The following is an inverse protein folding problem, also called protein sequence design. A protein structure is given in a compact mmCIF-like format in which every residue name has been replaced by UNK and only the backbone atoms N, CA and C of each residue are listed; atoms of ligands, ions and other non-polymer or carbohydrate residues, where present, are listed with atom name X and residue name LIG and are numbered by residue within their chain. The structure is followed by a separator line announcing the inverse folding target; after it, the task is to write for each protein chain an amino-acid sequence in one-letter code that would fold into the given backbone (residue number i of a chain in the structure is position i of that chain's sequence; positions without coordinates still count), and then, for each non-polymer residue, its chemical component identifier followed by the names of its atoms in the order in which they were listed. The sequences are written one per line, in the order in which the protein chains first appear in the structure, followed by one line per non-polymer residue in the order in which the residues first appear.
data_IF_222856067194
#
_entry.id   IF_222856067194
#
_cell.length_a   1.000
_cell.length_b   1.000
_cell.length_c   1.000
_cell.angle_alpha   90.00
_cell.angle_beta   90.00
_cell.angle_gamma   90.00
#
_symmetry.space_group_name_H-M   'P 1'
#
loop_
_entity.id
_entity.type
_entity.pdbx_description
1 polymer ?
#
# COMPACT_ATOMS: atom_id res chain seq x y z
N UNK A 1 7.05 24.51 -25.78
CA UNK A 1 6.08 23.86 -25.50
C UNK A 1 5.32 24.63 -24.13
N UNK A 2 3.94 24.81 -24.85
CA UNK A 2 2.86 25.23 -23.89
C UNK A 2 3.50 24.99 -22.63
N UNK A 3 3.30 26.27 -21.08
CA UNK A 3 4.05 25.74 -20.40
C UNK A 3 3.07 25.41 -19.38
N UNK A 4 1.92 25.35 -19.95
CA UNK A 4 0.41 25.18 -19.26
C UNK A 4 0.29 23.32 -19.14
N UNK A 5 0.88 22.81 -20.04
CA UNK A 5 0.34 21.16 -20.75
C UNK A 5 2.04 20.74 -20.76
N UNK A 6 2.85 20.34 -19.61
CA UNK A 6 4.02 19.89 -19.85
C UNK A 6 4.12 18.34 -20.26
N UNK A 7 3.32 17.61 -20.46
CA UNK A 7 3.41 15.79 -20.33
C UNK A 7 2.10 16.15 -21.82
N UNK A 8 1.41 17.12 -22.14
CA UNK A 8 0.77 16.84 -24.03
C UNK A 8 1.40 16.03 -24.82
N UNK A 9 0.35 15.06 -25.01
CA UNK A 9 1.01 13.91 -25.84
C UNK A 9 1.61 12.48 -25.20
N UNK A 10 1.86 12.91 -23.68
CA UNK A 10 2.43 11.83 -23.44
C UNK A 10 1.44 10.57 -22.54
N UNK A 11 1.61 9.42 -22.75
CA UNK A 11 0.66 8.65 -22.20
C UNK A 11 1.45 7.97 -21.43
N UNK A 12 1.09 8.02 -19.97
CA UNK A 12 2.23 7.53 -18.71
C UNK A 12 0.62 5.96 -17.83
N UNK A 13 1.99 5.46 -17.82
CA UNK A 13 1.22 3.85 -17.24
C UNK A 13 0.90 4.46 -15.66
N UNK A 14 -0.10 4.68 -14.91
CA UNK A 14 0.13 4.10 -13.57
C UNK A 14 -0.26 3.09 -13.06
N UNK A 15 0.90 2.29 -12.21
CA UNK A 15 0.70 0.43 -11.83
C UNK A 15 0.22 0.96 -10.48
N UNK A 16 -0.24 1.96 -9.90
CA UNK A 16 -1.31 2.19 -8.01
C UNK A 16 -2.30 1.45 -8.23
N UNK A 17 -2.51 0.70 -7.27
CA UNK A 17 -3.75 0.04 -6.75
C UNK A 17 -5.10 1.01 -7.55
N UNK A 18 -6.72 0.94 -7.63
CA UNK A 18 -7.37 1.40 -7.58
C UNK A 18 -7.81 2.52 -6.64
N UNK A 19 -7.84 2.67 -5.58
CA UNK A 19 -8.13 3.67 -4.58
C UNK A 19 -7.14 4.75 -4.48
N UNK A 20 -5.81 4.85 -5.11
CA UNK A 20 -4.65 5.26 -4.94
C UNK A 20 -4.53 5.66 -6.42
N UNK A 21 -4.63 5.13 -7.43
CA UNK A 21 -4.32 5.36 -9.29
C UNK A 21 -5.32 6.97 -9.52
N UNK A 22 -6.42 7.16 -8.65
CA UNK A 22 -7.81 8.81 -9.31
C UNK A 22 -6.97 9.41 -8.76
N UNK A 23 -6.31 9.72 -7.74
CA UNK A 23 -5.76 11.25 -7.30
C UNK A 23 -4.01 11.16 -8.34
N UNK A 24 -3.38 10.27 -8.76
CA UNK A 24 -2.03 10.70 -9.17
C UNK A 24 -2.61 11.13 -10.83
N UNK A 25 -3.25 9.69 -10.98
CA UNK A 25 -4.11 9.86 -12.65
C UNK A 25 -4.66 11.46 -13.43
N UNK A 26 -5.91 11.87 -11.88
CA UNK A 26 -5.91 13.33 -12.07
C UNK A 26 -4.83 14.58 -12.22
N UNK A 27 -3.91 14.41 -11.06
CA UNK A 27 -2.77 14.87 -11.82
C UNK A 27 -1.87 15.27 -13.16
N UNK A 28 -2.10 13.60 -13.34
CA UNK A 28 -1.59 13.89 -15.04
C UNK A 28 -2.23 14.22 -15.61
N UNK A 29 -3.43 14.41 -15.80
CA UNK A 29 -4.81 14.75 -16.65
C UNK A 29 -4.44 16.14 -16.78
N UNK A 30 -4.14 16.72 -15.48
CA UNK A 30 -3.81 18.19 -15.05
C UNK A 30 -2.81 19.28 -15.99
N UNK A 31 -1.87 17.75 -16.12
CA UNK A 31 -0.54 18.55 -16.71
C UNK A 31 -0.67 18.06 -17.79
N UNK A 32 -1.68 17.92 -19.09
CA UNK A 32 -1.89 17.36 -20.36
C UNK A 32 -1.53 16.41 -20.74
N UNK A 33 -1.31 15.14 -19.78
CA UNK A 33 -0.82 13.76 -19.80
C UNK A 33 -1.98 12.99 -20.10
N UNK A 34 -1.92 11.79 -20.82
CA UNK A 34 -2.93 10.51 -20.67
C UNK A 34 -2.74 9.48 -19.88
N UNK A 35 -3.11 9.15 -18.68
CA UNK A 35 -2.92 8.40 -17.36
C UNK A 35 -3.54 6.65 -18.41
N UNK A 36 -3.02 6.04 -18.07
CA UNK A 36 -3.57 4.58 -18.56
C UNK A 36 -3.57 3.90 -16.91
N UNK A 37 -4.35 3.30 -16.69
CA UNK A 37 -4.39 2.69 -14.89
C UNK A 37 -4.81 1.47 -15.22
N UNK A 38 -3.27 0.34 -14.98
CA UNK A 38 -3.40 -0.66 -14.77
C UNK A 38 -2.85 -1.01 -13.43
N UNK A 39 -3.55 -1.16 -12.15
CA UNK A 39 -3.15 -2.10 -11.08
C UNK A 39 -2.58 -3.16 -11.22
N UNK A 40 -0.82 -3.33 -10.49
CA UNK A 40 -0.35 -4.29 -10.94
C UNK A 40 -0.67 -4.64 -9.35
N UNK A 41 -1.34 -4.37 -8.65
CA UNK A 41 -1.61 -4.57 -7.10
C UNK A 41 -2.93 -4.70 -6.91
N UNK A 42 -3.52 -6.03 -5.98
CA UNK A 42 -5.02 -5.93 -5.22
C UNK A 42 -4.89 -6.11 -3.77
N UNK A 43 -5.64 -5.98 -3.16
CA UNK A 43 -5.74 -6.28 -1.72
C UNK A 43 -6.93 -7.42 -1.73
N UNK A 44 -6.63 -8.86 -0.71
CA UNK A 44 -7.98 -9.45 -0.81
C UNK A 44 -7.93 -10.14 0.79
N UNK A 45 -8.70 -10.89 1.03
CA UNK A 45 -9.10 -11.67 2.19
C UNK A 45 -8.30 -13.11 2.19
N UNK A 46 -7.17 -13.20 2.99
CA UNK A 46 -6.72 -14.51 3.36
C UNK A 46 -7.22 -15.83 3.01
N UNK A 47 -6.97 -16.94 2.10
CA UNK A 47 -7.23 -18.01 1.78
C UNK A 47 -8.06 -18.92 2.86
N UNK A 48 -7.15 -19.01 4.02
CA UNK A 48 -7.55 -19.38 5.58
C UNK A 48 -7.85 -18.51 6.32
N UNK A 49 -9.85 -18.04 6.94
CA UNK A 49 -9.90 -17.15 7.49
C UNK A 49 -10.62 -17.51 9.28
N UNK A 50 -9.83 -18.90 9.79
CA UNK A 50 -10.65 -19.30 10.40
C UNK A 50 -9.98 -18.93 11.96
N UNK A 51 -8.59 -18.39 11.36
CA UNK A 51 -8.03 -17.83 13.01
C UNK A 51 -7.90 -16.02 13.18
N UNK A 52 -8.83 -15.49 11.99
CA UNK A 52 -9.20 -14.48 12.41
C UNK A 52 -10.96 -14.29 12.84
N UNK A 53 -11.41 -15.40 12.67
CA UNK A 53 -12.59 -15.13 13.00
C UNK A 53 -12.61 -15.61 14.63
N UNK A 54 -11.52 -16.85 15.03
CA UNK A 54 -11.41 -17.14 16.26
C UNK A 54 -10.86 -15.83 17.51
N UNK A 55 -9.89 -15.24 16.97
CA UNK A 55 -9.27 -14.23 17.22
C UNK A 55 -10.40 -13.18 17.83
N UNK A 56 -11.15 -12.68 16.69
CA UNK A 56 -12.19 -11.89 16.88
C UNK A 56 -13.00 -12.03 17.83
N UNK A 57 -13.45 -13.42 17.65
CA UNK A 57 -14.29 -14.31 18.93
C UNK A 57 -13.94 -14.15 20.75
N UNK A 58 -12.36 -13.97 20.66
CA UNK A 58 -11.50 -13.56 21.73
C UNK A 58 -10.92 -12.31 22.06
N UNK A 59 -11.68 -11.48 21.15
CA UNK A 59 -11.10 -10.11 20.83
C UNK A 59 -10.59 -9.51 22.70
N UNK A 60 -11.97 -9.88 23.57
CA UNK A 60 -11.82 -9.31 24.97
C UNK A 60 -10.61 -10.06 25.70
N UNK A 61 -9.60 -10.62 24.99
CA UNK A 61 -8.22 -11.23 26.11
C UNK A 61 -7.22 -10.09 25.41
N UNK A 62 -7.18 -9.00 24.93
CA UNK A 62 -6.78 -8.19 24.32
C UNK A 62 -7.10 -6.95 24.82
N UNK A 63 -5.58 -5.68 25.75
CA UNK A 63 -6.21 -4.92 26.13
C UNK A 63 -5.83 -3.56 24.79
N UNK A 64 -5.34 -3.94 23.58
CA UNK A 64 -4.91 -3.05 22.76
C UNK A 64 -4.78 -3.90 21.00
N UNK A 65 -5.88 -2.62 20.34
CA UNK A 65 -6.05 -3.40 19.22
C UNK A 65 -4.96 -2.02 17.93
N UNK A 66 -4.26 -2.66 17.32
CA UNK A 66 -3.24 -1.94 16.46
C UNK A 66 -3.92 -1.84 15.47
N UNK A 67 -3.81 -0.98 14.62
CA UNK A 67 -3.88 -0.58 13.22
C UNK A 67 -2.83 0.02 12.19
N UNK A 68 -1.93 -0.39 11.71
CA UNK A 68 -0.94 0.59 10.78
C UNK A 68 -1.30 1.03 9.55
N UNK A 69 -2.64 0.45 9.27
CA UNK A 69 -3.27 1.23 7.26
C UNK A 69 -5.01 1.09 7.55
N UNK A 70 -5.15 2.25 6.52
CA UNK A 70 -6.80 1.63 6.36
C UNK A 70 -7.05 0.72 6.09
N UNK A 71 -6.37 0.10 4.96
CA UNK A 71 -6.79 -1.36 4.43
C UNK A 71 -7.42 -2.64 6.04
N UNK A 72 -5.97 -2.10 7.01
CA UNK A 72 -5.93 -3.30 8.18
C UNK A 72 -7.47 -3.11 8.87
N UNK A 73 -7.77 -1.48 8.99
CA UNK A 73 -8.88 -1.44 9.71
C UNK A 73 -10.35 -1.76 8.88
N UNK A 74 -10.37 -1.60 7.42
CA UNK A 74 -11.41 -1.85 6.50
C UNK A 74 -11.75 -3.57 6.55
N UNK A 75 -10.42 -4.16 6.48
CA UNK A 75 -10.74 -6.12 6.30
C UNK A 75 -11.10 -6.60 7.50
N UNK A 76 -10.17 -5.88 8.92
CA UNK A 76 -10.29 -6.15 10.01
C UNK A 76 -11.78 -5.83 10.59
N UNK A 77 -12.82 -5.12 10.29
CA UNK A 77 -14.40 -4.74 10.65
C UNK A 77 -15.08 -5.34 9.61
N UNK A 78 -14.41 -5.78 8.86
CA UNK A 78 -15.93 -6.37 7.26
C UNK A 78 -15.43 -8.02 7.69
N UNK A 79 -14.81 -8.68 8.59
CA UNK A 79 -14.44 -9.94 9.59
C UNK A 79 -14.95 -9.45 11.03
N UNK A 80 -15.43 -8.71 11.54
CA UNK A 80 -15.83 -8.39 12.79
C UNK A 80 -17.02 -8.16 12.56
N UNK A 81 -17.82 -7.47 11.62
CA UNK A 81 -19.15 -7.56 11.35
C UNK A 81 -19.71 -9.33 10.97
N UNK A 82 -19.26 -10.13 10.07
CA UNK A 82 -18.90 -11.10 10.17
C UNK A 82 -19.19 -12.07 10.95
N UNK A 83 -18.39 -12.00 12.08
CA UNK A 83 -18.45 -12.54 13.42
C UNK A 83 -19.29 -12.37 13.86
N UNK A 84 -19.89 -10.97 14.46
CA UNK A 84 -20.74 -10.84 15.29
C UNK A 84 -22.24 -11.00 14.84
N UNK A 85 -22.40 -11.31 13.25
CA UNK A 85 -24.04 -11.40 12.74
C UNK A 85 -24.13 -13.18 13.72
N UNK A 86 -22.87 -13.39 13.75
CA UNK A 86 -22.98 -15.34 14.13
C UNK A 86 -22.94 -15.66 15.64
N UNK A 87 -22.74 -14.43 16.00
CA UNK A 87 -22.74 -14.92 17.75
C UNK A 87 -23.39 -14.08 18.49
N UNK A 88 -24.41 -14.16 19.24
CA UNK A 88 -25.61 -13.71 20.68
C UNK A 88 -24.89 -12.68 21.53
N UNK A 89 -23.28 -12.61 21.40
CA UNK A 89 -23.09 -11.71 22.44
C UNK A 89 -22.22 -10.52 22.37
N UNK A 90 -22.07 -9.21 22.67
CA UNK A 90 -21.41 -8.59 22.16
C UNK A 90 -19.85 -8.79 22.75
N UNK A 91 -18.72 -8.33 21.37
CA UNK A 91 -17.91 -8.26 21.86
C UNK A 91 -16.98 -7.14 22.17
N UNK A 92 -16.35 -7.01 23.58
CA UNK A 92 -15.98 -5.84 23.90
C UNK A 92 -14.88 -5.12 22.79
N UNK A 93 -14.41 -4.44 22.44
CA UNK A 93 -13.56 -3.62 21.65
C UNK A 93 -12.50 -3.37 22.64
N UNK A 94 -11.27 -3.36 22.27
CA UNK A 94 -9.95 -3.23 23.04
C UNK A 94 -9.82 -1.87 23.08
N UNK A 95 -9.18 -1.01 23.72
CA UNK A 95 -8.14 0.32 23.48
C UNK A 95 -7.32 0.26 21.95
N UNK A 96 -7.88 1.18 20.94
CA UNK A 96 -7.37 0.80 19.74
C UNK A 96 -6.30 2.14 19.59
N UNK A 97 -5.30 1.72 18.66
CA UNK A 97 -4.37 2.93 18.10
C UNK A 97 -4.04 2.62 16.99
N UNK A 98 -3.56 3.72 15.97
CA UNK A 98 -3.74 4.08 15.19
C UNK A 98 -2.33 5.10 14.40
N UNK A 99 -1.84 4.51 13.41
CA UNK A 99 -0.45 4.72 12.98
C UNK A 99 -0.61 6.61 12.63
N UNK A 100 -1.82 6.72 12.45
CA UNK A 100 -2.02 8.16 11.47
C UNK A 100 -3.40 8.26 10.91
N UNK A 101 -3.42 9.64 10.74
CA UNK A 101 -4.32 10.17 10.26
C UNK A 101 -5.68 9.80 8.85
N UNK A 102 -4.85 9.02 8.11
CA UNK A 102 -5.78 8.32 7.30
C UNK A 102 -5.94 7.13 7.91
N UNK A 103 -5.44 6.46 8.73
CA UNK A 103 -6.41 5.21 9.53
C UNK A 103 -6.70 5.57 10.37
N UNK A 104 -7.36 7.10 11.09
CA UNK A 104 -7.57 7.09 11.78
C UNK A 104 -9.23 7.48 11.02
N UNK A 105 -9.01 8.84 10.03
CA UNK A 105 -10.45 8.65 9.57
C UNK A 105 -11.05 7.44 9.36
N UNK A 106 -10.40 6.36 8.57
CA UNK A 106 -11.17 5.50 8.39
C UNK A 106 -11.89 4.49 9.73
N UNK A 107 -11.02 4.65 10.77
CA UNK A 107 -11.41 4.01 11.69
C UNK A 107 -13.06 4.80 12.62
N UNK A 108 -12.53 6.09 12.39
CA UNK A 108 -14.17 7.09 12.85
C UNK A 108 -15.27 6.71 12.44
N UNK A 109 -15.06 6.42 10.24
CA UNK A 109 -16.09 6.02 9.59
C UNK A 109 -16.58 4.51 10.16
N UNK A 110 -15.92 3.54 10.55
CA UNK A 110 -16.10 2.41 11.63
C UNK A 110 -17.39 2.80 12.59
N UNK A 111 -17.11 4.13 12.99
CA UNK A 111 -17.97 4.22 14.33
C UNK A 111 -16.77 4.02 15.57
N UNK A 112 -15.99 4.06 15.42
CA UNK A 112 -14.71 3.64 16.52
C UNK A 112 -13.97 4.82 16.63
N UNK A 113 -13.28 5.52 18.06
CA UNK A 113 -12.58 6.37 18.30
C UNK A 113 -10.85 5.84 18.00
N UNK A 114 -10.05 6.21 18.01
CA UNK A 114 -8.52 5.71 18.60
C UNK A 114 -8.34 6.58 20.35
N UNK A 115 -7.90 5.52 20.99
CA UNK A 115 -7.26 6.06 21.96
C UNK A 115 -5.74 6.77 21.94
N UNK A 116 -5.24 6.49 20.66
CA UNK A 116 -4.29 6.86 20.58
C UNK A 116 -3.81 7.08 18.84
N UNK A 117 -2.86 8.21 19.14
CA UNK A 117 -2.71 8.70 17.51
C UNK A 117 -1.45 8.70 17.49
N UNK A 118 -0.24 8.40 17.52
CA UNK A 118 1.34 9.49 17.19
C UNK A 118 1.23 10.53 16.56
N UNK A 119 2.57 11.13 16.93
CA UNK A 119 2.57 12.66 16.17
C UNK A 119 3.22 12.42 14.73
N UNK A 120 4.31 11.11 15.19
CA UNK A 120 5.08 10.51 13.80
C UNK A 120 4.64 9.57 12.81
N UNK A 121 3.48 9.57 11.53
CA UNK A 121 2.60 8.56 11.41
C UNK A 121 3.63 7.39 10.68
N UNK A 122 4.25 7.42 11.62
CA UNK A 122 5.24 6.07 11.21
C UNK A 122 5.56 4.73 12.15
N UNK A 123 5.60 3.64 12.04
CA UNK A 123 5.64 2.67 12.96
C UNK A 123 6.32 2.99 14.12
N UNK A 124 7.65 3.42 13.79
CA UNK A 124 8.65 3.89 15.14
C UNK A 124 7.85 5.14 16.30
N UNK A 125 6.75 6.35 15.43
CA UNK A 125 6.30 7.14 16.46
C UNK A 125 5.37 6.25 17.38
N UNK A 126 4.63 5.30 16.45
CA UNK A 126 3.25 4.67 17.39
C UNK A 126 4.06 3.90 18.09
N UNK A 127 4.97 2.49 18.27
CA UNK A 127 5.41 2.16 19.34
C UNK A 127 5.99 3.33 20.51
N UNK A 128 6.40 3.91 20.07
CA UNK A 128 7.44 5.79 21.15
C UNK A 128 5.94 5.70 22.08
N UNK A 129 4.65 6.05 21.46
CA UNK A 129 3.41 6.26 21.54
C UNK A 129 2.75 5.42 22.35
N UNK A 130 3.22 4.10 22.44
CA UNK A 130 2.05 2.98 22.64
C UNK A 130 3.25 2.28 24.34
N UNK A 131 4.31 3.39 24.43
CA UNK A 131 5.55 2.57 25.43
C UNK A 131 5.27 2.79 26.93
N UNK A 132 4.72 3.65 27.03
CA UNK A 132 3.81 3.82 28.48
C UNK A 132 2.72 2.43 29.05
N UNK A 133 2.38 1.71 27.77
CA UNK A 133 1.51 0.33 27.92
C UNK A 133 2.01 -0.66 27.71
N UNK A 134 3.38 -0.65 27.61
CA UNK A 134 3.94 -2.03 27.13
C UNK A 134 4.47 -2.43 28.11
N UNK A 135 4.36 -3.62 29.07
CA UNK A 135 4.37 -4.24 30.13
C UNK A 135 4.48 -5.50 30.08
N UNK A 136 5.00 -6.17 31.01
CA UNK A 136 4.98 -8.12 30.58
C UNK A 136 3.29 -8.62 30.81
N UNK A 137 3.24 -9.02 30.02
CA UNK A 137 1.64 -9.60 30.23
C UNK A 137 0.93 -8.93 28.67
N UNK A 138 0.53 -7.51 29.15
CA UNK A 138 0.08 -7.31 27.87
C UNK A 138 -0.20 -7.24 27.08
N UNK A 139 -1.36 -7.56 26.44
CA UNK A 139 -1.65 -8.43 25.15
C UNK A 139 -2.09 -7.29 23.99
N UNK A 140 -1.53 -7.14 22.73
CA UNK A 140 -1.67 -6.64 22.03
C UNK A 140 -2.26 -7.00 20.54
N UNK A 141 -2.83 -6.64 19.85
CA UNK A 141 -3.25 -7.27 18.81
C UNK A 141 -2.94 -6.72 17.22
N UNK A 142 -1.95 -6.90 16.60
CA UNK A 142 -1.82 -6.33 15.48
C UNK A 142 -2.89 -6.52 14.63
N UNK A 143 -3.70 -6.16 13.55
CA UNK A 143 -4.40 -5.88 12.66
C UNK A 143 -3.86 -5.47 11.42
N UNK A 144 -2.88 -6.11 10.35
CA UNK A 144 -2.16 -5.85 9.43
C UNK A 144 -2.30 -6.75 7.99
N UNK A 145 -1.54 -6.24 7.02
CA UNK A 145 -1.12 -6.61 5.36
C UNK A 145 0.16 -7.80 6.15
N UNK A 146 0.02 -8.91 5.08
CA UNK A 146 1.11 -9.65 4.75
C UNK A 146 2.39 -9.17 4.24
N UNK A 147 2.61 -7.86 3.69
CA UNK A 147 4.06 -7.29 3.40
C UNK A 147 4.20 -5.97 4.21
N UNK A 148 3.30 -6.32 5.66
CA UNK A 148 3.68 -4.49 6.32
C UNK A 148 4.80 -5.52 7.30
N UNK A 149 5.75 -4.55 7.70
CA UNK A 149 6.97 -4.62 8.56
C UNK A 149 6.78 -5.23 10.05
N UNK A 150 7.77 -6.56 10.62
CA UNK A 150 7.23 -6.86 11.28
C UNK A 150 7.98 -5.96 12.92
N UNK A 151 8.71 -4.57 12.45
CA UNK A 151 8.77 -4.17 13.70
C UNK A 151 8.27 -3.87 14.95
N UNK A 152 6.49 -3.61 15.26
CA UNK A 152 5.90 -3.14 15.90
C UNK A 152 5.66 -4.42 17.21
N UNK A 153 5.56 -5.62 15.88
CA UNK A 153 5.34 -7.16 16.57
C UNK A 153 6.62 -7.13 17.73
N UNK A 154 8.19 -6.69 16.60
CA UNK A 154 9.03 -7.19 17.72
C UNK A 154 9.09 -6.12 18.69
N UNK A 155 9.31 -5.22 18.57
CA UNK A 155 9.58 -4.25 19.56
C UNK A 155 8.48 -4.34 21.14
N UNK A 156 7.26 -4.55 20.41
CA UNK A 156 6.32 -5.12 21.47
C UNK A 156 6.97 -6.15 22.25
N UNK A 157 7.03 -7.42 21.16
CA UNK A 157 7.87 -8.51 22.22
C UNK A 157 8.79 -8.73 23.31
N UNK A 158 9.66 -7.52 22.69
CA UNK A 158 11.44 -7.58 22.74
C UNK A 158 10.67 -6.71 24.63
N UNK A 159 9.78 -5.79 24.80
CA UNK A 159 9.57 -5.39 25.82
C UNK A 159 8.89 -5.74 26.85
N UNK A 160 8.65 -7.22 26.83
CA UNK A 160 7.99 -8.21 27.47
C UNK A 160 6.28 -8.13 26.75
N UNK A 161 5.93 -7.40 26.25
CA UNK A 161 4.25 -7.88 26.29
C UNK A 161 4.17 -8.98 25.34
N UNK A 162 2.67 -9.32 25.26
CA UNK A 162 2.18 -10.32 24.26
C UNK A 162 1.53 -9.71 22.78
N UNK A 163 2.64 -9.53 21.62
CA UNK A 163 2.44 -9.09 20.81
C UNK A 163 1.49 -10.31 19.79
N UNK A 164 0.44 -10.20 19.18
CA UNK A 164 -0.47 -11.30 18.13
C UNK A 164 -0.49 -10.47 16.57
N UNK A 165 0.24 -11.00 16.06
CA UNK A 165 0.21 -11.02 14.68
C UNK A 165 -0.89 -11.30 13.66
N UNK A 166 -1.66 -10.47 13.12
CA UNK A 166 -3.03 -10.91 12.78
C UNK A 166 -3.44 -10.48 11.17
N UNK A 167 -2.88 -11.01 10.22
CA UNK A 167 -3.09 -10.74 8.88
C UNK A 167 -4.56 -10.91 8.35
N UNK A 168 -5.20 -9.48 8.40
CA UNK A 168 -6.30 -9.95 7.87
C UNK A 168 -6.61 -9.10 6.27
N UNK A 169 -5.56 -9.15 5.82
CA UNK A 169 -5.43 -8.99 3.91
C UNK A 169 -4.08 -9.13 3.62
N UNK A 170 -4.36 -9.71 2.27
CA UNK A 170 -2.90 -9.95 1.46
C UNK A 170 -2.63 -9.15 0.42
N UNK A 171 -1.72 -8.23 0.23
CA UNK A 171 -1.68 -7.89 -1.17
C UNK A 171 -0.89 -8.71 -2.05
N UNK A 172 -1.39 -8.93 -3.03
CA UNK A 172 -1.28 -10.08 -4.00
C UNK A 172 -0.92 -8.93 -5.22
N UNK A 173 -0.07 -10.01 -6.49
CA UNK A 173 -0.36 -9.79 -7.19
C UNK A 173 -1.43 -9.32 -8.20
N UNK A 174 -1.70 -8.69 -9.15
CA UNK A 174 -2.81 -8.11 -9.82
C UNK A 174 -2.45 -8.51 -11.31
N UNK A 175 -2.80 -9.83 -12.32
CA UNK A 175 -2.78 -9.80 -13.48
C UNK A 175 -4.15 -9.91 -14.23
N UNK A 176 -4.92 -9.06 -13.89
CA UNK A 176 -6.22 -9.23 -14.53
C UNK A 176 -5.86 -8.60 -15.84
N UNK A 177 -5.56 -7.34 -15.78
CA UNK A 177 -5.33 -6.53 -17.17
C UNK A 177 -3.42 -7.15 -17.73
N UNK A 178 -3.23 -8.17 -17.71
CA UNK A 178 -1.99 -8.32 -17.94
C UNK A 178 -2.34 -8.74 -19.54
N UNK A 179 -3.01 -9.39 -20.61
CA UNK A 179 -3.43 -9.09 -21.97
C UNK A 179 -3.69 -7.81 -22.23
N UNK A 180 -3.95 -7.07 -21.09
CA UNK A 180 -4.07 -5.41 -21.67
C UNK A 180 -2.82 -4.44 -22.11
N UNK A 181 -2.30 -4.66 -20.75
CA UNK A 181 -0.98 -4.54 -20.78
C UNK A 181 -0.12 -4.93 -21.52
N UNK A 182 0.20 -5.94 -21.62
CA UNK A 182 0.94 -6.65 -23.26
C UNK A 182 0.44 -6.19 -24.54
N UNK A 183 -0.47 -6.02 -24.55
CA UNK A 183 -0.98 -5.38 -25.87
C UNK A 183 -0.71 -3.71 -25.66
N UNK A 184 -0.93 -3.29 -25.11
CA UNK A 184 -0.43 -1.53 -24.68
C UNK A 184 1.62 -1.51 -25.23
N UNK A 185 1.89 -2.54 -24.05
CA UNK A 185 3.24 -2.65 -24.65
C UNK A 185 4.16 -2.66 -26.15
N UNK A 186 3.76 -4.04 -26.64
CA UNK A 186 3.47 -4.37 -28.14
C UNK A 186 3.11 -3.25 -28.91
N UNK A 187 2.24 -2.26 -28.95
CA UNK A 187 1.59 -1.37 -29.22
C UNK A 187 2.05 -0.22 -29.73
N UNK A 188 3.44 -0.27 -28.51
CA UNK A 188 3.57 1.23 -28.00
C UNK A 188 3.20 2.49 -27.45
N UNK A 189 1.51 1.81 -27.16
CA UNK A 189 1.15 2.79 -26.67
C UNK A 189 1.54 3.67 -25.55
N UNK A 190 2.36 2.94 -24.72
CA UNK A 190 3.13 3.98 -23.37
C UNK A 190 4.60 4.43 -23.63
N UNK A 191 4.41 5.82 -23.27
CA UNK A 191 5.45 6.44 -22.99
C UNK A 191 6.23 6.44 -21.79
N UNK A 192 5.77 6.64 -20.48
CA UNK A 192 5.91 6.10 -18.95
C UNK A 192 5.27 5.54 -18.39
N UNK A 193 6.30 4.65 -17.97
CA UNK A 193 6.06 3.65 -16.69
C UNK A 193 6.28 4.31 -15.12
N UNK A 194 5.40 4.26 -14.53
CA UNK A 194 5.26 4.71 -12.93
C UNK A 194 5.56 3.31 -12.21
N UNK A 195 6.24 3.21 -11.48
CA UNK A 195 5.92 2.48 -10.00
C UNK A 195 6.02 3.18 -8.77
N UNK A 196 5.49 2.97 -7.94
CA UNK A 196 5.16 3.66 -6.29
C UNK A 196 5.18 2.44 -5.08
N UNK A 197 6.25 1.58 -5.54
CA UNK A 197 6.47 -0.07 -4.45
C UNK A 197 7.67 -0.67 -5.11
N UNK A 198 8.63 -1.16 -4.53
CA UNK A 198 9.35 -2.72 -4.93
C UNK A 198 8.56 -3.62 -5.31
N UNK A 199 7.26 -3.96 -4.65
CA UNK A 199 6.30 -4.71 -5.06
C UNK A 199 5.01 -4.56 -6.46
N UNK A 200 5.23 -3.34 -6.57
CA UNK A 200 4.40 -2.95 -8.28
C UNK A 200 5.82 -3.55 -9.67
N UNK A 201 6.84 -3.36 -9.09
CA UNK A 201 8.12 -3.74 -10.04
C UNK A 201 8.29 -5.09 -10.11
N UNK A 202 8.40 -5.90 -9.35
CA UNK A 202 8.51 -7.46 -9.15
C UNK A 202 7.05 -8.08 -9.74
N UNK A 203 5.83 -7.23 -9.84
CA UNK A 203 4.64 -7.52 -10.51
C UNK A 203 4.77 -7.24 -12.20
N UNK A 204 5.25 -5.97 -12.32
CA UNK A 204 5.29 -5.97 -13.44
C UNK A 204 6.30 -6.99 -14.43
N UNK A 205 7.59 -7.20 -13.95
CA UNK A 205 8.54 -8.27 -14.05
C UNK A 205 8.20 -9.29 -14.27
N UNK A 206 7.10 -10.30 -13.47
CA UNK A 206 6.30 -11.58 -13.65
C UNK A 206 5.67 -11.65 -14.56
N UNK A 207 5.13 -10.67 -15.12
CA UNK A 207 3.65 -10.08 -15.99
C UNK A 207 4.68 -10.15 -17.53
N UNK A 208 5.68 -9.75 -17.52
CA UNK A 208 6.65 -9.37 -19.30
C UNK A 208 7.97 -10.45 -18.77
N UNK A 209 8.27 -11.14 -17.91
CA UNK A 209 9.22 -11.54 -18.09
C UNK A 209 9.64 -13.06 -19.12
N UNK A 210 8.26 -13.13 -20.03
CA UNK A 210 8.57 -14.77 -20.74
C UNK A 210 7.61 -13.62 -22.11
N UNK A 211 8.43 -12.61 -22.12
CA UNK A 211 8.00 -11.86 -23.36
C UNK A 211 9.03 -11.03 -23.92
N UNK A 212 9.14 -10.19 -25.03
CA UNK A 212 10.03 -9.59 -25.72
C UNK A 212 9.75 -8.05 -25.15
N UNK A 213 9.36 -7.65 -23.94
CA UNK A 213 9.18 -6.58 -23.28
C UNK A 213 10.34 -5.63 -23.39
N UNK A 214 11.30 -5.88 -23.59
CA UNK A 214 12.92 -5.03 -23.67
C UNK A 214 12.43 -4.23 -24.79
N UNK A 215 12.64 -4.85 -25.93
CA UNK A 215 11.94 -4.35 -27.56
C UNK A 215 10.97 -3.39 -27.45
N UNK A 216 10.15 -4.05 -26.54
CA UNK A 216 8.44 -2.95 -26.99
C UNK A 216 8.81 -2.08 -26.04
N UNK A 217 9.71 -2.22 -25.12
CA UNK A 217 9.88 -0.83 -24.04
C UNK A 217 11.37 0.13 -24.09
N UNK A 218 11.75 -0.19 -25.35
CA UNK A 218 12.99 0.40 -25.65
C UNK A 218 13.00 2.40 -25.75
N UNK A 219 11.71 2.36 -26.20
CA UNK A 219 10.89 3.72 -26.06
C UNK A 219 10.51 4.38 -24.74
N UNK A 220 10.44 3.57 -23.45
CA UNK A 220 9.25 4.23 -22.55
C UNK A 220 10.67 4.46 -21.33
N UNK A 221 10.01 5.75 -21.13
CA UNK A 221 10.97 6.14 -19.86
C UNK A 221 10.24 5.06 -18.70
N UNK A 222 11.07 4.69 -17.82
CA UNK A 222 11.01 4.13 -16.19
C UNK A 222 10.68 5.48 -15.03
N UNK A 223 10.12 5.52 -14.55
CA UNK A 223 10.28 6.13 -13.24
C UNK A 223 9.51 5.37 -11.79
N UNK A 224 10.53 5.97 -10.79
CA UNK A 224 9.96 5.26 -9.70
C UNK A 224 9.84 5.70 -8.45
N UNK A 225 9.17 6.09 -7.54
CA UNK A 225 9.23 6.93 -6.13
C UNK A 225 9.94 7.00 -5.92
N UNK A 226 11.25 6.18 -5.70
CA UNK A 226 12.52 6.41 -4.71
C UNK A 226 13.11 5.46 -4.71
N UNK A 227 14.54 5.54 -3.77
CA UNK A 227 15.70 4.39 -3.86
C UNK A 227 15.18 2.75 -3.98
N UNK A 228 14.00 2.63 -2.69
CA UNK A 228 14.19 1.56 -2.40
C UNK A 228 13.42 0.72 -3.76
N UNK A 229 12.73 1.46 -4.17
CA UNK A 229 12.05 1.19 -5.65
C UNK A 229 12.91 0.69 -7.18
N UNK A 230 13.83 1.60 -6.64
CA UNK A 230 14.68 1.78 -7.92
C UNK A 230 15.68 0.80 -7.59
N UNK A 231 16.26 0.25 -6.17
CA UNK A 231 16.90 -1.08 -5.89
C UNK A 231 16.05 -2.61 -6.47
N UNK A 232 14.80 -2.47 -6.20
CA UNK A 232 13.87 -3.80 -6.64
C UNK A 232 14.38 -4.00 -8.42
N UNK A 233 13.91 -2.44 -9.37
CA UNK A 233 14.09 -2.60 -10.82
C UNK A 233 15.33 -3.12 -10.74
N UNK A 234 16.60 -2.58 -10.33
CA UNK A 234 17.97 -2.66 -10.66
C UNK A 234 18.19 -4.41 -10.69
N UNK A 235 17.23 -4.86 -9.62
CA UNK A 235 17.75 -6.23 -9.29
C UNK A 235 16.98 -6.93 -10.61
N UNK A 236 16.17 -6.66 -10.91
CA UNK A 236 15.58 -7.25 -12.15
C UNK A 236 15.44 -6.47 -13.30
N UNK A 237 16.98 -5.59 -13.72
CA UNK A 237 17.03 -5.18 -14.79
C UNK A 237 16.53 -4.24 -15.41
N UNK A 238 15.50 -3.68 -15.17
CA UNK A 238 14.71 -2.78 -15.62
C UNK A 238 15.05 -1.48 -15.36
N UNK A 239 15.44 -0.38 -16.55
CA UNK A 239 16.16 0.94 -16.69
C UNK A 239 15.32 2.13 -15.66
N UNK A 240 15.89 2.33 -15.05
CA UNK A 240 14.73 3.61 -14.12
C UNK A 240 15.55 4.94 -14.79
N UNK A 241 15.06 5.27 -15.45
CA UNK A 241 15.24 6.84 -15.85
C UNK A 241 14.95 7.92 -14.81
N UNK A 242 13.74 7.80 -14.32
CA UNK A 242 13.38 9.18 -13.14
C UNK A 242 13.05 8.23 -11.44
N UNK A 243 13.46 9.40 -10.99
CA UNK A 243 13.88 8.87 -9.38
C UNK A 243 14.13 10.40 -8.64
N UNK A 244 12.92 11.08 -8.38
CA UNK A 244 12.75 11.85 -6.95
C UNK A 244 13.51 11.81 -5.69
N UNK A 245 13.77 13.17 -5.12
CA UNK A 245 14.73 13.06 -3.99
C UNK A 245 13.42 13.33 -2.70
N UNK A 246 11.98 13.31 -3.40
CA UNK A 246 10.90 13.23 -2.26
C UNK A 246 10.02 11.94 -2.52
N UNK A 247 9.93 11.38 -2.04
CA UNK A 247 9.32 9.93 -2.40
C UNK A 247 7.75 10.09 -2.28
N UNK A 248 7.04 11.02 -2.65
CA UNK A 248 5.67 11.46 -2.87
C UNK A 248 5.60 11.33 -4.39
N UNK A 249 3.86 10.58 -4.87
CA UNK A 249 3.71 11.09 -6.34
C UNK A 249 3.82 12.60 -6.93
N UNK A 250 3.98 13.26 -6.01
CA UNK A 250 3.85 14.80 -6.57
C UNK A 250 4.98 15.29 -7.02
N UNK A 251 5.81 14.73 -6.38
CA UNK A 251 7.83 15.08 -6.84
C UNK A 251 7.99 13.77 -7.62
N UNK A 252 7.44 13.00 -7.84
CA UNK A 252 7.40 11.74 -9.03
C UNK A 252 7.11 12.46 -10.49
N UNK A 253 5.57 12.98 -10.13
CA UNK A 253 5.38 14.03 -11.57
C UNK A 253 6.27 15.11 -12.11
N UNK A 254 6.59 16.19 -11.06
CA UNK A 254 7.38 17.02 -11.14
C UNK A 254 8.59 16.76 -11.50
N UNK A 255 9.32 15.67 -11.29
CA UNK A 255 10.59 15.23 -11.74
C UNK A 255 10.47 14.30 -13.36
N UNK A 256 9.19 13.52 -13.58
CA UNK A 256 8.96 13.65 -15.07
C UNK A 256 8.62 14.78 -15.67
N UNK A 257 8.38 15.96 -15.68
CA UNK A 257 7.98 16.73 -16.09
C UNK A 257 9.17 17.89 -16.24
N UNK A 258 10.17 17.25 -15.39
CA UNK A 258 11.21 18.09 -15.36
C UNK A 258 12.39 17.49 -16.46
N UNK A 259 12.15 16.34 -16.53
CA UNK A 259 13.25 15.14 -17.65
C UNK A 259 12.88 15.50 -18.79
N UNK A 260 11.72 15.61 -19.16
CA UNK A 260 10.93 15.58 -20.55
C UNK A 260 11.25 17.26 -20.95
N UNK A 261 11.86 18.36 -19.83
CA UNK A 261 11.70 19.41 -20.72
C UNK A 261 13.98 19.32 -20.61
N UNK A 262 14.08 18.62 -20.30
CA UNK A 262 15.66 18.62 -20.35
C UNK A 262 16.78 18.31 -21.22
#
# INVERSE_FOLDING_TARGET
MDSTQPLLGKTILNTRGKSAAAAFSKKILAAGGTPIEIPLLTFQKPKDTTIIAETIKNLHRYEWLVFTSKNGVDFFFEFYDQVLEKVTKNIPMPKIAVVGSKTEKTLLAKGYRPVLVPDEFIAEGLFESLRPYVMPGVRFLLARGNLSRSFLVDELTKHGAVATDLIVYETVGDSRDKEHLITLLKEKQIDIITFTSPSTVKQFYKIVEQTEWEEWTNHVLFACIGPETKKAADHLHIPIHICPKNYTTDHLLDEIINYLKA
#
